data_IF_377854597088
#
_entry.id   IF_377854597088
#
_cell.length_a   1.000
_cell.length_b   1.000
_cell.length_c   1.000
_cell.angle_alpha   90.00
_cell.angle_beta   90.00
_cell.angle_gamma   90.00
#
_symmetry.space_group_name_H-M   'P 1'
#
loop_
_entity.id
_entity.type
_entity.pdbx_description
1 polymer ?
#
# COMPACT_ATOMS: atom_id res chain seq x y z
N UNK A 1 -17.19 44.71 0.29
CA UNK A 1 -16.47 43.57 0.76
C UNK A 1 -16.61 43.76 2.50
N UNK A 2 -17.47 43.35 3.30
CA UNK A 2 -17.84 43.83 5.06
C UNK A 2 -16.38 42.97 5.38
N UNK A 3 -15.38 43.77 5.61
CA UNK A 3 -14.29 43.37 6.79
C UNK A 3 -14.81 42.80 7.75
N UNK A 4 -15.21 41.42 8.87
CA UNK A 4 -15.52 41.00 9.47
C UNK A 4 -14.97 41.69 10.60
N UNK A 5 -15.04 42.62 11.33
CA UNK A 5 -15.29 42.94 12.88
C UNK A 5 -14.40 42.11 13.61
N UNK A 6 -13.31 42.23 14.60
CA UNK A 6 -12.79 41.43 14.89
C UNK A 6 -13.70 41.56 16.73
N UNK A 7 -14.35 41.12 17.09
CA UNK A 7 -15.15 41.07 18.50
C UNK A 7 -14.69 40.25 19.95
N UNK A 8 -13.71 39.64 19.60
CA UNK A 8 -13.35 39.02 20.66
C UNK A 8 -13.15 40.08 21.81
N UNK A 9 -12.59 41.08 21.76
CA UNK A 9 -12.68 41.98 22.82
C UNK A 9 -14.02 42.06 23.79
N UNK A 10 -15.23 42.11 22.28
CA UNK A 10 -16.73 43.16 23.00
C UNK A 10 -16.66 41.99 23.82
N UNK A 11 -16.92 40.29 23.50
CA UNK A 11 -17.17 39.02 24.03
C UNK A 11 -16.32 38.82 25.70
N UNK A 12 -15.06 39.13 25.48
CA UNK A 12 -14.55 39.43 26.74
C UNK A 12 -14.78 40.53 27.53
N UNK A 13 -15.00 41.97 27.19
CA UNK A 13 -15.97 42.65 28.60
C UNK A 13 -17.14 42.37 28.57
N UNK A 14 -17.88 41.46 28.00
CA UNK A 14 -19.34 40.86 28.10
C UNK A 14 -19.20 39.37 29.41
N UNK A 15 -18.07 38.57 29.43
CA UNK A 15 -17.15 38.00 29.83
C UNK A 15 -17.48 38.33 31.42
N UNK A 16 -16.67 39.84 31.67
CA UNK A 16 -16.20 40.06 32.57
C UNK A 16 -17.31 40.58 33.57
N UNK A 17 -17.84 41.66 32.64
CA UNK A 17 -19.46 42.21 33.29
C UNK A 17 -20.60 41.05 33.76
N UNK A 18 -20.58 39.80 32.90
CA UNK A 18 -21.80 38.83 33.50
C UNK A 18 -20.94 37.99 34.66
N UNK A 19 -19.63 38.01 35.03
CA UNK A 19 -18.91 37.02 35.91
C UNK A 19 -18.91 38.12 37.01
N UNK A 20 -18.69 39.26 37.39
CA UNK A 20 -19.15 40.52 38.22
C UNK A 20 -20.34 40.69 38.99
N UNK A 21 -21.47 40.55 37.58
CA UNK A 21 -22.63 40.33 38.76
C UNK A 21 -22.95 39.11 38.98
N UNK A 22 -22.19 37.89 38.62
CA UNK A 22 -22.25 37.13 39.55
C UNK A 22 -21.96 36.52 40.18
N UNK A 23 -21.05 37.93 41.04
CA UNK A 23 -20.18 37.58 42.12
C UNK A 23 -19.14 36.98 42.46
N UNK A 24 -18.46 36.65 41.33
CA UNK A 24 -17.10 36.15 41.44
C UNK A 24 -16.23 36.95 41.59
N UNK A 25 -15.20 36.18 42.81
CA UNK A 25 -14.38 36.96 43.29
C UNK A 25 -13.25 37.50 42.22
N UNK A 26 -12.19 38.55 42.49
CA UNK A 26 -11.23 38.66 42.28
C UNK A 26 -10.05 37.60 41.35
N UNK A 27 -10.01 36.47 42.37
CA UNK A 27 -9.00 35.05 42.06
C UNK A 27 -9.90 34.41 40.61
N UNK A 28 -11.38 34.25 41.12
CA UNK A 28 -11.91 33.26 39.92
C UNK A 28 -11.99 34.07 38.94
N UNK A 29 -12.22 35.61 38.97
CA UNK A 29 -12.23 36.57 37.36
C UNK A 29 -11.03 36.45 36.99
N UNK A 30 -9.65 36.82 37.17
CA UNK A 30 -8.49 36.24 36.61
C UNK A 30 -8.02 35.23 36.06
N UNK A 31 -8.56 34.26 37.00
CA UNK A 31 -8.58 32.42 36.15
C UNK A 31 -9.45 32.69 34.68
N UNK A 32 -10.57 33.21 34.90
CA UNK A 32 -11.78 33.06 33.71
C UNK A 32 -10.81 33.87 32.55
N UNK A 33 -10.14 35.03 33.01
CA UNK A 33 -9.68 35.32 31.69
C UNK A 33 -8.63 35.41 31.56
N UNK A 34 -7.93 34.44 32.08
CA UNK A 34 -6.45 34.20 31.91
C UNK A 34 -6.82 32.73 30.85
N UNK A 35 -7.88 32.04 31.11
CA UNK A 35 -8.14 31.44 30.06
C UNK A 35 -8.37 31.54 28.42
N UNK A 36 -8.84 32.76 28.35
CA UNK A 36 -8.71 33.16 27.21
C UNK A 36 -7.28 33.56 26.58
N UNK A 37 -6.24 33.52 27.33
CA UNK A 37 -4.68 33.98 27.10
C UNK A 37 -4.12 32.23 26.86
N UNK A 38 -4.36 31.90 27.52
CA UNK A 38 -3.38 30.64 27.84
C UNK A 38 -4.95 29.29 27.41
N UNK A 39 -4.42 28.75 26.27
CA UNK A 39 -4.86 27.41 25.89
C UNK A 39 -4.86 26.63 27.14
N UNK A 40 -5.54 25.78 27.95
CA UNK A 40 -5.86 24.72 28.52
C UNK A 40 -5.38 23.57 27.47
N UNK A 41 -3.94 23.18 27.84
CA UNK A 41 -3.33 21.75 26.94
C UNK A 41 -4.29 20.66 26.69
N UNK A 42 -4.73 20.69 25.94
CA UNK A 42 -5.55 19.40 24.93
C UNK A 42 -5.06 18.41 26.00
N UNK A 43 -6.01 17.87 26.75
CA UNK A 43 -5.32 16.04 27.60
C UNK A 43 -5.95 15.39 26.36
N UNK A 44 -4.90 14.78 25.98
CA UNK A 44 -4.35 13.64 24.99
C UNK A 44 -5.07 12.69 25.47
N UNK A 45 -6.31 11.61 24.97
CA UNK A 45 -6.39 10.46 25.88
C UNK A 45 -5.51 9.97 25.19
N UNK A 46 -5.42 8.23 25.96
CA UNK A 46 -4.49 7.21 25.92
C UNK A 46 -5.01 6.98 24.28
N UNK A 47 -6.11 6.96 23.88
CA UNK A 47 -6.37 6.19 22.47
C UNK A 47 -5.81 7.49 21.39
N UNK A 48 -5.97 9.23 21.71
CA UNK A 48 -5.05 9.76 20.97
C UNK A 48 -3.83 9.58 20.78
N UNK A 49 -3.61 9.62 21.90
CA UNK A 49 -1.86 9.40 22.04
C UNK A 49 -1.12 7.79 21.15
N UNK A 50 -2.16 7.15 21.57
CA UNK A 50 -1.58 5.69 20.47
C UNK A 50 -2.32 5.75 19.13
N UNK A 51 -3.39 6.46 18.61
CA UNK A 51 -3.72 7.12 17.10
C UNK A 51 -2.31 8.01 16.68
N UNK A 52 -1.80 8.53 17.51
CA UNK A 52 -0.65 9.90 16.72
C UNK A 52 0.17 8.88 16.43
N UNK A 53 0.84 7.94 17.57
CA UNK A 53 1.83 7.48 17.18
C UNK A 53 2.02 6.09 16.06
N UNK A 54 0.66 5.75 15.61
CA UNK A 54 0.51 5.12 14.78
C UNK A 54 0.50 5.97 12.96
N UNK A 55 0.12 7.16 13.95
CA UNK A 55 0.27 7.94 12.20
C UNK A 55 1.86 8.36 12.14
N UNK A 56 2.70 8.88 12.83
CA UNK A 56 4.03 8.73 12.93
C UNK A 56 4.59 7.66 12.34
N UNK A 57 4.04 6.22 12.57
CA UNK A 57 4.79 4.93 12.44
C UNK A 57 4.81 4.68 10.61
N UNK A 58 3.20 5.58 10.27
CA UNK A 58 2.71 5.06 8.80
C UNK A 58 3.98 6.10 8.10
N UNK A 59 3.60 7.18 8.50
CA UNK A 59 4.81 8.55 8.34
C UNK A 59 6.07 8.30 7.96
N UNK A 60 6.61 7.54 8.92
CA UNK A 60 7.76 6.67 8.97
C UNK A 60 8.30 5.50 8.12
N UNK A 61 7.64 4.78 7.87
CA UNK A 61 7.17 3.59 6.79
C UNK A 61 7.19 4.03 5.52
N UNK A 62 6.29 5.42 4.96
CA UNK A 62 6.46 6.15 4.11
C UNK A 62 7.59 7.13 3.25
N UNK A 63 8.24 7.45 4.42
CA UNK A 63 9.99 7.80 4.08
C UNK A 63 10.46 6.62 4.15
N UNK A 64 10.47 5.57 4.59
CA UNK A 64 11.36 4.63 4.24
C UNK A 64 11.67 4.06 2.55
N UNK A 65 9.93 4.47 2.27
CA UNK A 65 10.35 3.36 0.56
C UNK A 65 10.57 4.74 -0.09
N UNK A 66 10.25 5.68 0.36
CA UNK A 66 10.64 6.71 -0.54
C UNK A 66 12.20 6.98 -0.66
N UNK A 67 13.01 6.58 -0.11
CA UNK A 67 14.56 7.05 0.39
C UNK A 67 15.05 5.48 -0.11
N UNK A 68 14.02 4.16 0.16
CA UNK A 68 14.80 3.48 -0.74
C UNK A 68 14.17 2.69 -2.10
N UNK A 69 13.31 3.70 -2.57
CA UNK A 69 12.65 3.51 -4.22
C UNK A 69 13.14 3.42 -5.19
N UNK A 70 14.97 4.09 -5.32
CA UNK A 70 15.60 4.03 -6.47
C UNK A 70 16.26 2.76 -6.15
N UNK A 71 17.00 2.57 -5.31
CA UNK A 71 17.23 1.07 -4.77
C UNK A 71 16.70 -0.04 -4.72
N UNK A 72 15.56 -0.30 -4.59
CA UNK A 72 14.53 -1.21 -4.95
C UNK A 72 14.54 -1.59 -6.39
N UNK A 73 14.14 -0.37 -7.12
CA UNK A 73 13.81 -0.80 -8.10
C UNK A 73 14.94 -0.83 -9.38
N UNK A 74 15.78 -0.51 -9.29
CA UNK A 74 16.98 -0.26 -10.44
C UNK A 74 17.89 -1.67 -9.71
N UNK A 75 18.15 -2.59 -10.93
CA UNK A 75 18.90 -3.82 -10.84
C UNK A 75 20.03 -3.87 -10.70
N UNK A 76 20.67 -2.47 -11.01
CA UNK A 76 22.31 -2.36 -11.53
C UNK A 76 22.86 -1.61 -9.85
N UNK A 77 21.75 -1.07 -8.84
CA UNK A 77 21.82 -0.03 -7.59
C UNK A 77 21.79 -0.86 -6.63
N UNK A 78 21.67 -2.26 -6.58
CA UNK A 78 21.38 -3.01 -5.22
C UNK A 78 21.44 -4.79 -5.46
N UNK A 79 21.79 -5.31 -4.68
CA UNK A 79 21.62 -6.69 -4.91
C UNK A 79 20.10 -7.15 -5.17
N UNK A 80 19.77 -8.55 -5.17
CA UNK A 80 18.57 -9.16 -4.46
C UNK A 80 18.49 -9.59 -3.28
N UNK A 81 19.15 -9.98 -3.11
CA UNK A 81 19.27 -10.38 -1.02
C UNK A 81 18.44 -8.63 -0.68
N UNK A 82 19.31 -7.54 -0.91
CA UNK A 82 18.81 -6.17 -0.17
C UNK A 82 17.70 -5.64 -0.72
N UNK A 83 17.01 -6.06 -1.84
CA UNK A 83 15.76 -5.70 -2.11
C UNK A 83 14.55 -6.82 -1.20
N UNK A 84 14.95 -7.84 -1.06
CA UNK A 84 14.35 -8.62 -0.28
C UNK A 84 14.15 -8.37 1.30
N UNK A 85 15.47 -7.54 1.25
CA UNK A 85 15.64 -6.91 2.94
C UNK A 85 14.60 -5.65 2.79
N UNK A 86 14.33 -5.08 2.03
CA UNK A 86 13.64 -3.70 2.01
C UNK A 86 12.09 -4.15 2.43
N UNK A 87 11.95 -5.61 1.20
CA UNK A 87 10.26 -6.50 1.40
C UNK A 87 9.86 -6.60 3.05
N UNK A 88 11.21 -7.33 3.36
CA UNK A 88 10.98 -7.78 4.96
C UNK A 88 10.47 -6.82 5.92
N UNK A 89 11.05 -5.60 5.87
CA UNK A 89 11.52 -4.62 6.80
C UNK A 89 9.64 -4.01 6.42
N UNK A 90 9.34 -3.62 5.03
CA UNK A 90 8.21 -3.16 5.07
C UNK A 90 6.91 -3.70 5.16
N UNK A 91 7.42 -5.06 4.80
CA UNK A 91 6.13 -6.03 5.34
C UNK A 91 5.86 -6.54 6.62
N UNK A 92 6.88 -6.36 7.47
CA UNK A 92 7.23 -6.12 9.38
C UNK A 92 6.65 -4.82 9.39
N UNK A 93 6.75 -3.68 9.33
CA UNK A 93 6.12 -2.23 9.24
C UNK A 93 4.82 -2.39 8.92
N UNK A 94 4.60 -2.59 7.84
CA UNK A 94 2.44 -3.37 7.58
C UNK A 94 2.29 -3.58 8.80
N UNK A 95 2.81 -5.08 9.01
CA UNK A 95 1.92 -5.40 9.76
C UNK A 95 2.05 -4.81 11.55
N UNK A 96 3.37 -4.32 11.51
CA UNK A 96 3.35 -3.87 13.21
C UNK A 96 2.11 -2.35 13.00
N UNK A 97 2.04 -1.74 11.84
CA UNK A 97 0.87 -0.44 11.99
C UNK A 97 -0.78 -1.12 11.86
N UNK A 98 -0.57 -2.58 11.41
CA UNK A 98 -1.88 -3.12 11.51
C UNK A 98 -2.33 -3.51 12.52
N UNK A 99 -1.47 -4.16 13.25
CA UNK A 99 -2.31 -4.40 15.21
C UNK A 99 -2.15 -3.34 15.72
N UNK A 100 -1.46 -2.00 15.86
CA UNK A 100 -2.22 -0.88 16.18
C UNK A 100 -2.87 -0.85 16.07
N UNK A 101 -3.83 -0.58 14.66
CA UNK A 101 -4.84 0.21 14.47
C UNK A 101 -6.03 -1.05 14.88
N UNK A 102 -5.91 -2.26 14.64
CA UNK A 102 -6.60 -3.51 15.73
C UNK A 102 -6.50 -3.60 17.08
N UNK A 103 -5.90 -2.68 17.59
CA UNK A 103 -5.88 -3.00 19.11
C UNK A 103 -6.88 -1.42 19.26
N UNK A 104 -6.94 -0.32 18.63
CA UNK A 104 -7.28 0.66 18.39
C UNK A 104 -8.44 0.42 18.05
N UNK A 105 -9.29 -0.22 17.09
CA UNK A 105 -10.69 -1.09 17.22
C UNK A 105 -11.16 -1.60 17.72
N UNK A 106 -10.87 -2.48 18.51
CA UNK A 106 -11.02 -3.25 19.99
C UNK A 106 -11.08 -2.27 21.25
N UNK A 107 -10.14 -1.27 21.30
CA UNK A 107 -10.64 -0.63 21.99
C UNK A 107 -11.84 0.33 22.14
N UNK A 108 -12.10 0.58 21.48
CA UNK A 108 -13.50 0.98 20.82
C UNK A 108 -14.97 -0.27 20.86
N UNK A 109 -14.78 -0.83 20.68
CA UNK A 109 -15.22 -1.40 20.88
C UNK A 109 -15.87 -2.24 22.17
N UNK A 110 -14.71 -2.16 22.95
CA UNK A 110 -15.00 -2.75 24.64
C UNK A 110 -15.45 -1.45 25.34
N UNK A 111 -15.24 -0.06 25.00
CA UNK A 111 -15.98 0.93 25.30
C UNK A 111 -17.36 0.98 24.71
N UNK A 112 -17.85 0.70 23.58
CA UNK A 112 -18.97 0.63 23.51
C UNK A 112 -20.39 -0.62 23.93
N UNK A 113 -19.12 -1.67 24.63
CA UNK A 113 -19.84 -2.48 25.06
C UNK A 113 -19.69 -1.80 26.89
N UNK A 114 -18.73 -1.52 27.35
CA UNK A 114 -19.09 -0.85 28.72
C UNK A 114 -20.17 0.19 28.54
N UNK A 115 -20.11 0.35 27.83
CA UNK A 115 -21.22 2.13 28.03
C UNK A 115 -22.59 1.56 27.41
N UNK A 116 -23.20 0.22 27.54
CA UNK A 116 -24.32 -0.54 27.75
C UNK A 116 -24.20 -0.20 29.43
N UNK A 117 -24.94 0.20 30.09
CA UNK A 117 -24.90 -0.33 31.36
C UNK A 117 -25.97 -0.71 31.57
N UNK A 118 -26.07 -1.50 33.11
CA UNK A 118 -27.08 -2.50 33.32
C UNK A 118 -28.64 -2.21 32.74
N UNK A 119 -29.04 -1.27 32.94
CA UNK A 119 -30.48 -0.82 32.37
C UNK A 119 -30.37 -0.32 31.08
N UNK A 120 -29.68 -0.77 29.52
CA UNK A 120 -29.61 -0.71 28.34
C UNK A 120 -29.97 0.32 27.92
N UNK A 121 -29.83 1.52 28.66
CA UNK A 121 -29.47 3.55 27.95
C UNK A 121 -28.09 3.10 27.85
N UNK A 122 -28.31 3.90 26.67
CA UNK A 122 -26.93 4.76 26.04
C UNK A 122 -26.89 5.64 25.98
N UNK A 123 -26.21 6.08 27.19
CA UNK A 123 -25.23 7.44 26.79
C UNK A 123 -25.27 8.14 25.54
N UNK A 124 -26.03 9.13 25.30
CA UNK A 124 -25.98 9.53 24.22
C UNK A 124 -24.91 10.93 23.47
N UNK A 125 -24.13 10.68 24.62
CA UNK A 125 -22.90 11.86 25.13
C UNK A 125 -21.94 11.45 24.55
N UNK A 126 -21.75 10.04 24.66
CA UNK A 126 -21.02 9.54 24.23
C UNK A 126 -20.99 9.29 22.59
N UNK A 127 -22.01 9.28 22.02
CA UNK A 127 -22.17 8.91 20.32
C UNK A 127 -21.03 9.71 19.71
N UNK A 128 -21.19 10.71 19.84
CA UNK A 128 -19.89 11.48 18.94
C UNK A 128 -18.45 11.24 19.25
N UNK A 129 -18.34 11.03 20.65
CA UNK A 129 -16.90 10.56 20.83
C UNK A 129 -16.72 9.24 20.65
N UNK A 130 -17.27 8.00 20.05
CA UNK A 130 -17.09 7.24 19.59
C UNK A 130 -17.06 6.91 18.03
N UNK A 131 -18.11 8.08 17.42
CA UNK A 131 -17.92 8.25 15.89
C UNK A 131 -16.70 9.02 15.59
N UNK A 132 -15.95 9.95 16.34
CA UNK A 132 -15.31 10.19 15.81
C UNK A 132 -13.46 9.44 16.20
N UNK A 133 -13.92 8.44 17.51
CA UNK A 133 -12.77 7.40 17.79
C UNK A 133 -12.93 6.63 16.45
N UNK A 134 -14.45 5.71 15.53
CA UNK A 134 -14.10 5.46 14.83
C UNK A 134 -13.65 6.17 13.56
N UNK A 135 -13.96 7.51 13.18
CA UNK A 135 -13.30 8.32 12.14
C UNK A 135 -11.59 8.19 12.06
N UNK A 136 -10.96 8.24 13.31
CA UNK A 136 -9.49 8.56 13.40
C UNK A 136 -9.32 6.81 12.84
N UNK A 137 -9.75 5.17 13.24
CA UNK A 137 -9.07 4.53 12.86
C UNK A 137 -9.46 4.18 11.46
N UNK A 138 -10.24 4.81 10.64
CA UNK A 138 -10.51 4.72 9.45
C UNK A 138 -9.40 5.80 8.82
N UNK A 139 -8.93 6.78 9.11
CA UNK A 139 -8.25 7.22 8.15
C UNK A 139 -6.82 7.01 8.26
N UNK A 140 -6.84 6.47 9.60
CA UNK A 140 -5.29 5.42 10.01
C UNK A 140 -5.03 4.52 8.81
N UNK A 141 -6.30 3.52 9.10
CA UNK A 141 -6.48 2.02 7.90
C UNK A 141 -6.25 3.13 6.58
N UNK A 142 -6.59 4.10 6.12
CA UNK A 142 -6.81 4.50 4.63
C UNK A 142 -5.42 5.17 3.95
N UNK A 143 -4.58 5.98 4.96
CA UNK A 143 -3.14 5.96 5.37
C UNK A 143 -2.57 4.65 5.02
N UNK A 144 -2.72 3.98 5.50
CA UNK A 144 -1.91 2.54 5.84
C UNK A 144 -1.98 1.68 4.47
N UNK A 145 -3.19 1.75 3.91
CA UNK A 145 -3.34 1.44 2.71
C UNK A 145 -2.86 2.16 1.87
N UNK A 146 -3.29 3.23 1.48
CA UNK A 146 -2.38 3.81 0.22
C UNK A 146 -0.94 4.24 0.40
N UNK A 147 0.12 3.51 1.51
CA UNK A 147 1.30 3.58 1.61
C UNK A 147 1.36 2.23 0.91
N UNK A 148 0.71 0.87 1.66
CA UNK A 148 0.93 0.00 1.16
C UNK A 148 0.44 -0.01 -0.76
N UNK A 149 -0.41 -0.10 -0.93
CA UNK A 149 -0.61 0.42 -2.14
C UNK A 149 0.54 0.98 -3.19
N UNK A 150 1.11 1.85 -2.95
CA UNK A 150 2.25 2.37 -3.22
C UNK A 150 3.24 1.39 -3.46
N UNK A 151 3.60 0.83 -2.42
CA UNK A 151 4.65 -0.10 -2.40
C UNK A 151 4.76 -1.42 -3.35
N UNK A 152 3.07 -2.28 -3.63
CA UNK A 152 2.81 -2.96 -4.25
C UNK A 152 2.92 -2.34 -5.96
N UNK A 153 2.67 -1.49 -6.60
CA UNK A 153 3.34 -0.99 -7.66
C UNK A 153 4.47 -0.89 -7.46
N UNK A 154 5.49 -0.98 -6.70
CA UNK A 154 7.28 -0.57 -7.09
C UNK A 154 7.18 -2.53 -7.24
N UNK A 155 6.85 -2.71 -6.37
CA UNK A 155 6.74 -4.56 -6.24
C UNK A 155 6.46 -4.89 -8.00
N UNK A 156 5.35 -4.54 -8.84
CA UNK A 156 4.85 -4.93 -9.85
C UNK A 156 6.08 -4.67 -11.10
N UNK A 157 6.77 -3.59 -10.83
CA UNK A 157 7.44 -2.96 -11.42
C UNK A 157 8.78 -3.81 -11.55
N UNK A 158 9.19 -4.25 -10.36
CA UNK A 158 10.19 -5.06 -9.87
C UNK A 158 9.55 -6.53 -10.93
N UNK A 159 8.62 -6.76 -10.68
CA UNK A 159 8.24 -8.20 -11.29
C UNK A 159 7.60 -8.51 -12.65
N UNK A 160 7.45 -7.45 -13.32
CA UNK A 160 7.36 -6.92 -15.05
C UNK A 160 8.76 -7.06 -15.58
N UNK A 161 9.76 -6.47 -14.85
CA UNK A 161 11.24 -6.65 -15.37
C UNK A 161 11.82 -7.98 -15.00
N UNK A 162 11.72 -8.65 -14.03
CA UNK A 162 11.79 -9.83 -14.33
C UNK A 162 11.62 -10.98 -15.46
N UNK A 163 10.26 -10.72 -15.82
CA UNK A 163 9.53 -11.29 -16.74
C UNK A 163 10.28 -10.84 -18.11
N UNK A 164 10.13 -9.60 -17.74
CA UNK A 164 11.29 -9.09 -18.90
C UNK A 164 12.55 -9.58 -19.55
N UNK A 165 12.91 -9.76 -18.17
CA UNK A 165 14.78 -10.41 -18.79
C UNK A 165 14.57 -11.90 -18.73
N UNK A 166 14.03 -12.38 -18.01
CA UNK A 166 13.53 -13.98 -18.27
C UNK A 166 12.82 -14.51 -19.84
N UNK A 167 12.07 -13.50 -19.75
CA UNK A 167 11.78 -13.57 -21.99
C UNK A 167 12.37 -13.30 -22.68
N UNK A 168 13.30 -14.68 -23.40
CA UNK A 168 14.03 -13.81 -24.49
C UNK A 168 13.31 -13.22 -25.80
N UNK A 169 14.43 -12.13 -26.00
CA UNK A 169 13.33 -11.34 -26.73
C UNK A 169 14.04 -12.06 -27.84
N UNK A 170 12.59 -12.59 -28.77
CA UNK A 170 13.11 -13.19 -30.74
C UNK A 170 13.59 -12.37 -30.95
N UNK A 171 14.68 -11.98 -31.78
CA UNK A 171 15.69 -11.94 -32.42
C UNK A 171 15.35 -13.11 -33.90
N UNK A 172 14.14 -13.21 -34.18
CA UNK A 172 14.20 -13.85 -35.44
C UNK A 172 15.11 -13.98 -35.92
N UNK A 173 16.41 -14.21 -36.48
CA UNK A 173 17.27 -14.05 -37.52
C UNK A 173 16.09 -14.89 -38.56
N UNK A 174 15.93 -13.31 -39.55
CA UNK A 174 15.06 -13.75 -40.88
C UNK A 174 16.50 -14.27 -41.93
N UNK A 175 16.23 -15.54 -41.56
CA UNK A 175 17.39 -16.36 -43.24
C UNK A 175 16.64 -15.55 -44.84
N UNK A 176 16.91 -14.52 -45.06
CA UNK A 176 16.84 -14.07 -46.42
C UNK A 176 17.48 -14.84 -47.13
N UNK A 177 17.90 -15.97 -47.15
CA UNK A 177 18.97 -16.49 -49.02
C UNK A 177 17.43 -16.59 -49.92
N UNK A 178 17.31 -15.76 -50.91
CA UNK A 178 16.73 -16.62 -51.96
C UNK A 178 17.46 -15.60 -53.24
N UNK A 179 18.57 -15.50 -53.92
CA UNK A 179 18.75 -15.58 -54.97
C UNK A 179 18.49 -14.37 -56.41
N UNK A 180 19.50 -13.65 -56.62
CA UNK A 180 19.36 -14.06 -58.55
C UNK A 180 20.70 -13.72 -58.83
N UNK A 181 21.09 -14.59 -59.90
CA UNK A 181 21.77 -15.33 -60.97
C UNK A 181 23.63 -13.77 -61.79
N UNK A 182 24.44 -14.63 -61.68
CA UNK A 182 24.81 -14.85 -62.60
C UNK A 182 26.18 -15.22 -63.55
N UNK A 183 26.42 -16.20 -63.91
CA UNK A 183 27.77 -15.72 -64.97
C UNK A 183 28.57 -17.20 -64.47
N UNK A 184 29.48 -17.61 -65.01
CA UNK A 184 30.16 -18.28 -66.34
C UNK A 184 30.49 -19.15 -66.52
N UNK A 185 30.75 -20.57 -67.67
CA UNK A 185 31.31 -21.48 -68.08
C UNK A 185 31.70 -22.24 -67.74
N UNK A 186 32.42 -23.73 -68.94
CA UNK A 186 33.06 -24.88 -68.03
C UNK A 186 34.37 -25.36 -68.64
N UNK A 187 34.53 -26.55 -68.64
CA UNK A 187 34.77 -28.15 -69.10
C UNK A 187 35.56 -28.90 -68.01
N UNK A 188 34.78 -29.88 -68.19
CA UNK A 188 35.47 -31.54 -68.34
C UNK A 188 36.48 -32.13 -67.63
N UNK A 189 36.30 -33.51 -67.71
CA UNK A 189 36.79 -35.01 -67.91
C UNK A 189 36.98 -35.79 -66.58
N UNK A 190 36.14 -36.50 -66.78
CA UNK A 190 36.26 -38.14 -66.32
C UNK A 190 36.88 -38.93 -65.05
N UNK A 191 36.43 -39.93 -64.94
CA UNK A 191 36.77 -41.65 -64.54
C UNK A 191 37.88 -41.44 -63.03
N UNK A 192 36.56 -42.27 -61.97
CA UNK A 192 36.85 -43.15 -61.33
C UNK A 192 36.00 -43.32 -60.13
N UNK A 193 35.31 -44.39 -59.72
CA UNK A 193 34.92 -45.61 -58.56
C UNK A 193 35.75 -44.73 -57.15
N UNK A 194 34.89 -44.62 -56.46
CA UNK A 194 35.08 -45.08 -55.20
C UNK A 194 34.05 -44.87 -54.37
N UNK A 195 33.74 -45.74 -53.50
CA UNK A 195 32.05 -46.04 -52.63
C UNK A 195 32.49 -45.25 -51.70
N UNK A 196 31.11 -45.50 -51.31
CA UNK A 196 30.78 -44.92 -50.02
C UNK A 196 31.08 -43.52 -48.84
N UNK A 197 30.67 -42.90 -48.91
CA UNK A 197 30.67 -41.71 -48.16
C UNK A 197 29.32 -40.76 -48.12
N UNK A 198 27.84 -40.49 -48.04
CA UNK A 198 27.02 -40.01 -47.89
C UNK A 198 26.09 -40.00 -46.72
N UNK A 199 26.13 -40.57 -45.95
CA UNK A 199 24.89 -41.03 -44.54
C UNK A 199 25.32 -40.51 -43.66
N UNK A 200 26.35 -39.50 -43.29
CA UNK A 200 26.56 -39.27 -41.72
C UNK A 200 26.21 -37.93 -41.55
N UNK A 201 26.46 -36.67 -42.92
CA UNK A 201 26.14 -35.05 -42.74
C UNK A 201 24.68 -35.08 -41.84
N UNK A 202 23.54 -36.36 -42.63
CA UNK A 202 21.93 -36.07 -42.21
C UNK A 202 21.70 -36.30 -40.64
N UNK A 203 22.47 -37.60 -40.16
CA UNK A 203 22.48 -37.70 -38.92
C UNK A 203 22.79 -37.08 -37.68
N UNK A 204 24.19 -36.24 -38.28
CA UNK A 204 24.41 -35.39 -37.05
C UNK A 204 23.49 -34.22 -37.32
N UNK A 205 23.03 -33.65 -38.40
CA UNK A 205 22.14 -32.29 -38.71
C UNK A 205 20.85 -32.89 -37.75
N UNK A 206 20.22 -34.30 -37.67
CA UNK A 206 19.40 -34.34 -37.29
C UNK A 206 19.35 -34.41 -35.25
N UNK A 207 20.53 -34.97 -35.27
CA UNK A 207 21.02 -35.09 -33.86
C UNK A 207 21.27 -33.72 -33.42
N UNK A 208 21.59 -32.66 -33.99
CA UNK A 208 21.97 -31.15 -33.40
C UNK A 208 20.63 -30.51 -33.54
N UNK A 209 19.59 -31.14 -34.21
CA UNK A 209 18.40 -30.15 -34.32
C UNK A 209 17.40 -31.01 -32.78
N UNK A 210 17.87 -32.01 -32.76
CA UNK A 210 17.07 -32.70 -31.32
C UNK A 210 17.63 -32.68 -29.89
N UNK A 211 18.77 -32.19 -29.99
CA UNK A 211 19.74 -31.47 -28.82
C UNK A 211 19.29 -30.13 -28.82
N UNK A 212 18.82 -29.15 -29.68
CA UNK A 212 18.35 -27.97 -29.81
C UNK A 212 17.05 -27.92 -29.42
N UNK A 213 16.09 -28.78 -29.82
CA UNK A 213 14.69 -28.60 -28.99
C UNK A 213 14.75 -29.42 -27.94
N UNK A 214 15.80 -30.00 -27.40
CA UNK A 214 15.78 -30.43 -25.99
C UNK A 214 16.34 -29.08 -25.46
N UNK A 215 17.19 -28.65 -25.54
CA UNK A 215 17.86 -27.37 -24.99
C UNK A 215 16.41 -25.91 -24.49
N UNK A 216 15.67 -25.84 -26.14
CA UNK A 216 14.57 -24.88 -25.91
C UNK A 216 13.11 -25.70 -24.86
N UNK A 217 13.35 -27.22 -24.96
CA UNK A 217 12.37 -27.16 -24.06
C UNK A 217 12.80 -27.04 -23.02
N UNK A 218 14.04 -27.45 -22.21
CA UNK A 218 14.32 -27.21 -20.97
C UNK A 218 14.81 -25.13 -20.86
N UNK A 219 14.73 -24.60 -21.46
CA UNK A 219 15.02 -23.12 -21.60
C UNK A 219 13.11 -22.85 -21.26
N UNK A 220 12.51 -23.31 -21.94
CA UNK A 220 10.27 -23.25 -21.85
C UNK A 220 10.08 -23.67 -20.23
N UNK A 221 10.93 -24.61 -19.86
CA UNK A 221 10.35 -25.53 -18.25
C UNK A 221 11.15 -24.05 -17.23
N UNK A 222 12.42 -24.16 -17.78
CA UNK A 222 13.32 -23.21 -16.71
C UNK A 222 11.86 -21.47 -16.46
N UNK A 223 11.74 -21.40 -17.91
CA UNK A 223 10.83 -19.76 -17.60
C UNK A 223 9.29 -19.88 -17.20
N UNK A 224 8.90 -21.53 -17.47
CA UNK A 224 7.61 -21.35 -16.56
C UNK A 224 7.72 -21.77 -15.59
N UNK A 225 8.30 -22.14 -15.19
CA UNK A 225 9.03 -22.05 -13.38
C UNK A 225 9.53 -20.93 -12.74
N UNK A 226 10.16 -19.90 -13.57
CA UNK A 226 10.15 -18.71 -12.88
C UNK A 226 9.05 -17.33 -13.11
N UNK A 227 8.67 -17.70 -14.41
CA UNK A 227 6.93 -17.65 -14.44
C UNK A 227 6.05 -17.69 -13.00
N UNK A 228 6.05 -18.67 -13.05
CA UNK A 228 4.76 -19.38 -12.00
C UNK A 228 5.47 -18.88 -10.35
N UNK A 229 6.84 -18.83 -10.07
CA UNK A 229 7.14 -18.36 -9.14
C UNK A 229 6.96 -16.81 -8.76
N UNK A 230 7.02 -16.09 -10.04
CA UNK A 230 6.41 -14.86 -9.96
C UNK A 230 5.09 -14.51 -9.47
N UNK A 231 3.92 -15.36 -10.26
CA UNK A 231 2.93 -15.29 -10.21
C UNK A 231 2.44 -15.46 -9.09
N UNK A 232 3.38 -17.15 -8.32
CA UNK A 232 2.72 -16.90 -7.01
C UNK A 232 3.04 -15.77 -5.77
N UNK A 233 4.12 -15.13 -5.82
CA UNK A 233 4.43 -14.06 -4.92
C UNK A 233 3.66 -12.60 -5.29
N UNK A 234 2.83 -12.31 -6.62
CA UNK A 234 2.34 -11.67 -6.80
C UNK A 234 1.10 -11.39 -6.46
N UNK A 235 0.20 -13.07 -6.33
CA UNK A 235 -0.74 -13.31 -5.47
C UNK A 235 -0.81 -13.31 -4.57
N UNK A 236 0.20 -13.75 -3.49
CA UNK A 236 0.03 -13.68 -1.70
C UNK A 236 0.21 -12.04 -1.35
N UNK A 237 0.71 -11.51 -2.51
CA UNK A 237 1.04 -9.96 -1.89
C UNK A 237 -0.28 -9.27 -2.15
N UNK A 238 -1.10 -9.51 -3.47
CA UNK A 238 -2.61 -8.73 -3.55
C UNK A 238 -3.51 -9.20 -2.79
N UNK A 239 -3.18 -10.34 -1.87
CA UNK A 239 -3.96 -11.01 -1.09
C UNK A 239 -3.95 -10.24 -0.05
N UNK A 240 -2.95 -9.73 0.65
CA UNK A 240 -3.09 -8.73 2.04
C UNK A 240 -3.46 -7.56 1.73
N UNK A 241 -3.25 -6.63 0.33
CA UNK A 241 -3.80 -5.62 0.01
C UNK A 241 -5.28 -5.25 -0.10
N UNK A 242 -5.79 -6.74 -0.34
CA UNK A 242 -7.36 -7.04 -0.76
C UNK A 242 -7.58 -7.02 0.51
N UNK A 243 -7.03 -7.95 1.60
CA UNK A 243 -7.70 -7.99 3.10
C UNK A 243 -7.24 -6.71 3.72
N UNK A 244 -6.67 -5.36 3.36
CA UNK A 244 -6.92 -4.48 3.75
C UNK A 244 -7.78 -3.28 3.50
N UNK A 245 -7.93 -3.56 1.88
CA UNK A 245 -9.10 -2.82 1.17
C UNK A 245 -10.30 -3.80 2.01
N UNK A 246 -10.69 -4.57 1.98
CA UNK A 246 -12.10 -4.75 3.08
C UNK A 246 -12.33 -4.71 4.24
N UNK A 247 -10.66 -4.35 4.85
CA UNK A 247 -10.93 -3.73 6.54
C UNK A 247 -11.33 -2.44 6.70
N UNK A 248 -10.85 -1.39 5.38
CA UNK A 248 -10.89 -0.19 5.18
C UNK A 248 -12.63 -0.11 5.02
N UNK A 249 -13.27 -0.90 4.21
CA UNK A 249 -14.47 -0.78 3.36
C UNK A 249 -15.39 -1.14 4.57
N UNK A 250 -15.11 -2.13 5.77
CA UNK A 250 -16.29 -2.44 6.25
C UNK A 250 -15.79 -1.55 7.63
N UNK A 251 -14.96 -0.95 8.11
CA UNK A 251 -15.23 0.39 8.84
C UNK A 251 -16.12 1.82 8.33
N UNK A 252 -15.66 1.99 7.02
CA UNK A 252 -16.70 3.24 6.38
C UNK A 252 -18.10 2.37 6.57
N UNK A 253 -18.68 1.14 6.09
CA UNK A 253 -20.20 1.35 6.68
C UNK A 253 -20.30 1.40 8.10
N UNK A 254 -19.76 0.88 9.18
CA UNK A 254 -19.64 1.07 10.20
C UNK A 254 -19.92 2.27 10.84
N UNK A 255 -19.35 3.33 10.34
CA UNK A 255 -19.51 4.93 10.55
C UNK A 255 -20.44 5.52 10.02
N UNK A 256 -20.62 4.97 8.70
CA UNK A 256 -22.46 5.12 8.35
C UNK A 256 -23.57 4.66 8.89
N UNK A 257 -23.32 3.51 9.83
CA UNK A 257 -24.63 3.15 9.92
C UNK A 257 -24.21 4.07 11.82
N UNK A 258 -22.99 4.36 12.21
CA UNK A 258 -23.35 5.27 13.56
C UNK A 258 -24.03 6.32 13.07
N UNK A 259 -23.48 7.48 12.19
CA UNK A 259 -24.07 8.39 11.50
C UNK A 259 -25.78 8.83 11.34
N UNK A 260 -26.22 7.54 10.65
CA UNK A 260 -27.68 7.16 10.93
C UNK A 260 -28.33 7.00 11.87
N UNK A 261 -27.47 6.52 13.07
CA UNK A 261 -28.24 6.41 13.93
C UNK A 261 -28.12 7.98 14.95
N UNK A 262 -27.26 8.73 14.62
CA UNK A 262 -26.98 9.78 15.38
C UNK A 262 -27.87 10.80 14.38
N UNK A 263 -28.13 10.45 13.04
CA UNK A 263 -28.92 11.46 12.82
C UNK A 263 -30.47 11.36 13.07
N UNK A 264 -30.52 9.73 13.25
CA UNK A 264 -32.42 9.61 13.81
C UNK A 264 -32.46 9.79 15.17
N UNK A 265 -31.31 9.99 16.09
CA UNK A 265 -31.66 10.49 17.29
C UNK A 265 -32.01 11.42 17.81
N UNK A 266 -30.75 12.70 16.69
CA UNK A 266 -31.34 14.03 16.58
C UNK A 266 -32.65 14.38 15.97
N UNK A 267 -32.94 14.17 15.50
CA UNK A 267 -34.59 14.21 14.69
C UNK A 267 -35.57 13.95 15.80
N UNK A 268 -35.42 13.24 16.77
CA UNK A 268 -36.11 12.68 18.14
C UNK A 268 -36.12 13.15 18.79
N UNK A 269 -35.38 14.37 19.37
CA UNK A 269 -35.20 15.35 20.45
C UNK A 269 -35.68 16.23 20.04
N UNK A 270 -35.73 16.41 18.64
CA UNK A 270 -36.80 17.59 18.67
C UNK A 270 -38.25 17.92 18.26
#
# INVERSE_FOLDING_TARGET
MSKFRDRTEDFKDAVRHAAISSGYNESKLAAIMASFIIHKPRQMTPFTKSALKTLESIEALNQFMLKHRKDYVDLHRTTEQERDSIEHEVTAFIKACKDQIDILKNSINNEEASSKGWLGIKDSSNADTIAHKHGVVLILSEKLHSVTAQFDKLRAIRFQDAINKATPRRKLKRAVDSNSQDTSKPLNLELRETNELHSEPLRVQQELLDDETRALQVELTSLLDAVQETETKMVEMSALNHLMSTHVLQQAQQIEHLYEQLVVLTIVVH
#
